data_IF_792568158439
#
_entry.id   IF_792568158439
#
_cell.length_a   1.000
_cell.length_b   1.000
_cell.length_c   1.000
_cell.angle_alpha   90.00
_cell.angle_beta   90.00
_cell.angle_gamma   90.00
#
_symmetry.space_group_name_H-M   'P 1'
#
loop_
_entity.id
_entity.type
_entity.pdbx_description
1 polymer ?
#
# COMPACT_ATOMS: atom_id res chain seq x y z
N UNK A 1 30.50 -4.49 -30.51
CA UNK A 1 29.61 -3.09 -29.82
C UNK A 1 29.48 -1.95 -31.20
N UNK A 2 28.70 -1.76 -32.20
CA UNK A 2 28.74 -0.79 -33.18
C UNK A 2 29.36 0.53 -33.32
N UNK A 3 29.95 0.76 -34.18
CA UNK A 3 30.87 2.10 -34.08
C UNK A 3 29.54 3.08 -34.02
N UNK A 4 30.46 4.34 -32.92
CA UNK A 4 29.40 5.16 -32.23
C UNK A 4 28.53 5.09 -31.03
N UNK A 5 28.91 3.83 -30.82
CA UNK A 5 27.95 3.50 -29.15
C UNK A 5 28.93 3.54 -27.92
N UNK A 6 28.34 4.58 -27.39
CA UNK A 6 29.32 4.81 -25.91
C UNK A 6 28.81 3.74 -25.27
N UNK A 7 29.89 2.80 -24.66
CA UNK A 7 30.20 2.01 -23.45
C UNK A 7 29.13 2.49 -22.07
N UNK A 8 27.88 1.97 -21.38
CA UNK A 8 28.07 2.47 -20.38
C UNK A 8 29.01 1.55 -19.51
N UNK A 9 29.95 2.34 -18.67
CA UNK A 9 30.84 1.79 -17.93
C UNK A 9 29.55 1.78 -16.39
N UNK A 10 29.73 0.57 -15.72
CA UNK A 10 29.10 0.14 -14.42
C UNK A 10 30.50 0.13 -13.35
N UNK A 11 29.84 1.00 -12.27
CA UNK A 11 30.74 0.43 -10.75
C UNK A 11 30.25 0.71 -10.06
N UNK A 12 30.66 0.77 -9.12
CA UNK A 12 30.25 0.01 -7.20
C UNK A 12 29.51 -1.75 -7.51
N UNK A 13 28.83 -1.48 -7.04
CA UNK A 13 27.52 -2.51 -6.75
C UNK A 13 27.09 -3.52 -8.09
N UNK A 14 27.01 -2.59 -9.30
CA UNK A 14 26.91 -2.94 -10.37
C UNK A 14 27.94 -3.75 -11.46
N UNK A 15 29.40 -3.73 -11.22
CA UNK A 15 30.60 -3.85 -11.27
C UNK A 15 30.50 -5.64 -11.70
N UNK A 16 30.75 -5.83 -12.74
CA UNK A 16 30.52 -7.21 -12.86
C UNK A 16 31.72 -8.07 -12.15
N UNK A 17 32.82 -7.58 -11.67
CA UNK A 17 33.91 -7.91 -11.01
C UNK A 17 33.46 -8.12 -9.65
N UNK A 18 32.67 -6.83 -8.87
CA UNK A 18 32.04 -7.22 -7.90
C UNK A 18 31.10 -7.74 -7.37
N UNK A 19 30.00 -8.18 -8.39
CA UNK A 19 28.92 -9.19 -8.93
C UNK A 19 29.34 -10.41 -8.07
N UNK A 20 30.60 -10.54 -9.15
CA UNK A 20 30.94 -12.26 -8.94
C UNK A 20 31.49 -12.57 -8.12
N UNK A 21 32.46 -11.49 -7.04
CA UNK A 21 33.33 -11.69 -5.97
C UNK A 21 32.47 -11.78 -4.56
N UNK A 22 31.08 -10.82 -4.76
CA UNK A 22 30.41 -11.02 -3.60
C UNK A 22 29.26 -11.52 -4.20
N UNK A 23 29.25 -12.62 -5.05
CA UNK A 23 27.57 -13.34 -5.42
C UNK A 23 26.74 -12.33 -5.07
N UNK A 24 26.42 -11.23 -6.03
CA UNK A 24 25.65 -10.55 -5.67
C UNK A 24 23.99 -10.87 -6.56
N UNK A 25 23.06 -10.79 -5.61
CA UNK A 25 21.90 -11.38 -6.54
C UNK A 25 21.39 -10.21 -6.42
N UNK A 26 21.02 -9.88 -7.82
CA UNK A 26 19.67 -8.59 -8.13
C UNK A 26 18.35 -8.87 -8.16
N UNK A 27 18.65 -10.24 -8.48
CA UNK A 27 17.30 -10.96 -8.57
C UNK A 27 17.70 -12.28 -8.25
N UNK A 28 16.07 -12.55 -7.44
CA UNK A 28 15.83 -13.87 -6.50
C UNK A 28 16.10 -14.84 -7.72
N UNK A 29 17.07 -15.93 -6.88
CA UNK A 29 17.51 -17.44 -7.92
C UNK A 29 15.92 -18.01 -8.33
N UNK A 30 15.53 -18.16 -6.76
CA UNK A 30 14.09 -18.64 -7.23
C UNK A 30 13.17 -17.46 -7.52
N UNK A 31 12.84 -17.34 -8.72
CA UNK A 31 11.72 -16.48 -9.70
C UNK A 31 10.14 -17.08 -8.88
N UNK A 32 9.54 -16.14 -8.12
CA UNK A 32 8.00 -16.67 -8.08
C UNK A 32 7.43 -17.34 -9.59
N UNK A 33 6.74 -18.11 -9.47
CA UNK A 33 5.66 -18.03 -10.50
C UNK A 33 5.27 -17.05 -10.36
N UNK A 34 4.46 -16.72 -12.06
CA UNK A 34 3.42 -15.91 -12.19
C UNK A 34 2.34 -15.75 -11.22
N UNK A 35 2.02 -17.55 -11.16
CA UNK A 35 0.80 -17.77 -10.32
C UNK A 35 1.25 -17.47 -9.10
N UNK A 36 2.10 -17.64 -8.48
CA UNK A 36 2.82 -17.29 -6.81
C UNK A 36 2.71 -15.72 -6.73
N UNK A 37 3.22 -15.00 -7.49
CA UNK A 37 2.99 -13.16 -7.45
C UNK A 37 1.06 -13.39 -8.12
N UNK A 38 0.55 -13.78 -8.34
CA UNK A 38 -0.78 -13.42 -8.47
C UNK A 38 -1.90 -13.58 -7.61
N UNK A 39 -1.20 -14.90 -6.64
CA UNK A 39 -1.93 -15.18 -5.39
C UNK A 39 -1.41 -14.71 -4.15
N UNK A 40 -0.11 -13.90 -4.35
CA UNK A 40 0.08 -12.78 -3.39
C UNK A 40 -0.45 -11.23 -3.40
N UNK A 41 -1.02 -10.94 -4.54
CA UNK A 41 -1.77 -9.98 -4.62
C UNK A 41 -2.86 -10.08 -3.64
N UNK A 42 -2.95 -9.39 -2.32
CA UNK A 42 -4.49 -9.07 -1.77
C UNK A 42 -5.20 -8.34 -2.83
N UNK A 43 -6.25 -8.30 -2.55
CA UNK A 43 -7.40 -7.72 -3.26
C UNK A 43 -7.61 -6.02 -2.88
N UNK A 44 -7.91 -4.91 -3.80
CA UNK A 44 -8.37 -3.62 -3.55
C UNK A 44 -8.25 -3.57 -2.05
N UNK A 45 -8.00 -2.89 -1.20
CA UNK A 45 -7.94 -2.23 0.35
C UNK A 45 -9.67 -2.15 0.13
N UNK A 46 -10.86 -2.35 1.44
CA UNK A 46 -11.69 -1.85 1.38
C UNK A 46 -11.67 -0.51 2.35
N UNK A 47 -12.31 0.47 2.62
CA UNK A 47 -12.38 1.84 2.91
C UNK A 47 -11.93 1.63 4.25
N UNK A 48 -12.19 0.85 4.80
CA UNK A 48 -11.66 0.45 6.73
C UNK A 48 -10.42 0.41 6.38
N UNK A 49 -10.01 -0.68 5.86
CA UNK A 49 -8.28 -1.76 5.92
C UNK A 49 -7.94 -0.13 5.40
N UNK A 50 -8.25 0.73 4.71
CA UNK A 50 -7.27 1.51 4.11
C UNK A 50 -7.21 3.31 5.15
N UNK A 51 -8.24 3.25 6.04
CA UNK A 51 -8.35 4.18 6.96
C UNK A 51 -6.84 3.57 7.99
N UNK A 52 -7.27 2.49 8.58
CA UNK A 52 -6.52 1.48 9.23
C UNK A 52 -5.29 1.71 9.11
N UNK A 53 -4.89 1.68 7.72
CA UNK A 53 -3.07 1.47 6.85
C UNK A 53 -2.39 2.93 7.34
N UNK A 54 -3.87 3.73 7.49
CA UNK A 54 -3.14 5.41 7.16
C UNK A 54 -3.62 5.92 8.57
N UNK A 55 -3.91 5.70 9.07
CA UNK A 55 -4.18 6.29 10.92
C UNK A 55 -3.70 5.41 11.83
N UNK A 56 -3.42 3.92 11.64
CA UNK A 56 -2.94 3.08 12.46
C UNK A 56 -3.88 2.89 13.67
N UNK A 57 -5.09 3.41 13.59
CA UNK A 57 -6.25 3.11 14.25
C UNK A 57 -7.74 2.84 13.79
N UNK A 58 -7.81 1.81 14.32
CA UNK A 58 -9.12 1.16 13.70
C UNK A 58 -10.30 2.35 13.90
N UNK A 59 -11.37 3.36 12.89
CA UNK A 59 -12.04 3.81 13.31
C UNK A 59 -13.17 3.62 13.76
N UNK A 60 -13.59 2.18 13.89
CA UNK A 60 -14.87 1.60 14.47
C UNK A 60 -14.74 1.55 15.75
N UNK A 61 -13.13 1.47 16.93
CA UNK A 61 -13.17 1.19 17.88
C UNK A 61 -12.68 2.26 18.45
N UNK A 62 -13.82 2.38 20.02
CA UNK A 62 -13.34 3.52 21.50
C UNK A 62 -12.02 4.07 20.83
N UNK A 63 -11.13 5.00 21.01
CA UNK A 63 -10.46 5.26 20.83
C UNK A 63 -9.73 5.44 22.11
N UNK A 64 -10.53 5.75 23.29
CA UNK A 64 -10.48 5.41 24.45
C UNK A 64 -10.04 4.13 25.59
N UNK A 65 -10.73 3.23 25.46
CA UNK A 65 -10.78 1.92 26.09
C UNK A 65 -10.46 1.01 25.16
N UNK A 66 -10.03 1.04 23.47
CA UNK A 66 -9.79 -0.01 22.34
C UNK A 66 -10.58 -1.02 22.52
N UNK A 67 -11.68 -1.21 22.82
CA UNK A 67 -12.82 -2.26 22.83
C UNK A 67 -14.23 -1.55 22.67
N UNK A 68 -15.09 -2.79 22.04
CA UNK A 68 -16.18 -2.36 21.66
C UNK A 68 -16.55 -1.58 19.77
N UNK A 69 -17.89 -1.57 19.43
CA UNK A 69 -18.26 -1.09 18.16
C UNK A 69 -18.73 0.47 18.25
N UNK A 70 -18.01 1.49 17.99
CA UNK A 70 -18.85 2.58 18.02
C UNK A 70 -20.08 2.79 17.18
N UNK A 71 -21.31 3.40 17.32
CA UNK A 71 -22.39 3.16 16.97
C UNK A 71 -22.74 4.74 16.80
N UNK A 72 -23.57 4.80 15.60
CA UNK A 72 -23.64 6.28 15.06
C UNK A 72 -24.66 6.75 15.85
N UNK A 73 -23.94 7.73 16.61
CA UNK A 73 -25.33 8.24 17.72
C UNK A 73 -26.25 9.29 16.85
N UNK A 74 -25.65 10.40 15.91
CA UNK A 74 -26.33 10.99 15.20
C UNK A 74 -25.72 11.71 14.38
N UNK A 75 -26.50 11.87 12.94
CA UNK A 75 -25.24 12.65 11.75
C UNK A 75 -25.73 13.83 12.17
N UNK A 76 -24.40 15.20 11.93
CA UNK A 76 -24.34 16.59 12.00
C UNK A 76 -25.41 17.21 10.70
N UNK A 77 -25.62 18.03 11.33
CA UNK A 77 -26.15 18.91 10.16
C UNK A 77 -25.63 19.33 9.36
N UNK A 78 -25.55 19.40 7.86
CA UNK A 78 -24.06 20.59 6.88
C UNK A 78 -24.22 21.48 7.12
N UNK A 79 -23.62 22.06 7.94
CA UNK A 79 -22.61 23.65 8.21
C UNK A 79 -22.57 25.11 6.99
N UNK A 80 -22.23 24.42 5.93
CA UNK A 80 -22.16 25.42 4.67
C UNK A 80 -22.49 25.20 3.66
N UNK A 81 -23.58 24.28 3.29
CA UNK A 81 -24.15 24.08 2.00
C UNK A 81 -25.95 24.26 2.05
N UNK A 82 -26.81 24.76 1.83
CA UNK A 82 -28.68 23.86 1.63
C UNK A 82 -28.50 22.78 1.39
N UNK A 83 -28.86 22.01 2.12
CA UNK A 83 -29.28 20.36 1.65
C UNK A 83 -31.14 20.59 2.75
N UNK A 84 -30.90 19.58 1.77
CA UNK A 84 -33.13 18.85 1.99
C UNK A 84 -32.72 18.50 2.97
N UNK A 85 -33.14 18.33 4.10
CA UNK A 85 -33.38 17.97 5.39
C UNK A 85 -34.64 16.79 5.17
N UNK A 86 -34.15 15.51 4.56
CA UNK A 86 -34.71 14.38 4.49
C UNK A 86 -34.79 13.41 5.72
N UNK A 87 -35.71 14.04 6.98
CA UNK A 87 -35.67 13.71 8.23
C UNK A 87 -36.33 12.19 8.00
N UNK A 88 -35.11 10.83 7.94
CA UNK A 88 -36.04 9.48 8.04
C UNK A 88 -35.37 8.53 9.04
N UNK A 89 -35.35 8.57 10.17
CA UNK A 89 -34.58 7.45 10.72
C UNK A 89 -35.51 6.33 10.74
N UNK A 90 -34.14 5.26 10.31
CA UNK A 90 -34.83 3.91 10.39
C UNK A 90 -33.20 2.79 10.92
#
# INVERSE_FOLDING_TARGET
>A
MPQRFVKIRRFGIYNPTCIRNNKLQFVPEEKPDIQAIIKKQKGPETRLERLERLTGMNPCLCPVCKTGRMVIMKVLPRIRSPGYTHTNNR
#
